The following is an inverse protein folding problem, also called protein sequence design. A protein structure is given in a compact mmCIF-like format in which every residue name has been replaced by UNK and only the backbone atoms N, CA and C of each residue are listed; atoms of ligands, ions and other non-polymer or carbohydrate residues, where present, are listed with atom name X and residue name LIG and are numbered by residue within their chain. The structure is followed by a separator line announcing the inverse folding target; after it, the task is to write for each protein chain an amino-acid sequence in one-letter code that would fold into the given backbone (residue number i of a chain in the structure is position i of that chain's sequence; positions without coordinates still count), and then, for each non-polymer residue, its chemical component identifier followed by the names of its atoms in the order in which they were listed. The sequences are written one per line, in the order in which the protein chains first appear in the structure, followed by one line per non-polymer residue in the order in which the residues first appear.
data_IF_623127282593
#
_entry.id   IF_623127282593
#
_cell.length_a   1.000
_cell.length_b   1.000
_cell.length_c   1.000
_cell.angle_alpha   90.00
_cell.angle_beta   90.00
_cell.angle_gamma   90.00
#
_symmetry.space_group_name_H-M   'P 1'
#
loop_
_entity.id
_entity.type
_entity.pdbx_description
1 polymer ?
#
# COMPACT_ATOMS: atom_id res chain seq x y z
N UNK A 1 1.71 -15.33 -0.51
CA UNK A 1 0.49 -14.34 -0.39
C UNK A 1 -0.09 -14.47 0.68
N UNK A 2 -0.36 -12.95 1.33
CA UNK A 2 -1.40 -13.07 2.31
C UNK A 2 -2.72 -12.63 2.11
N UNK A 3 -3.89 -13.00 2.54
CA UNK A 3 -5.34 -12.71 1.24
C UNK A 3 -6.03 -12.35 2.70
N UNK A 4 -6.69 -11.72 3.12
CA UNK A 4 -7.53 -10.91 3.96
C UNK A 4 -8.94 -10.78 3.30
N UNK A 5 -10.22 -11.62 3.36
CA UNK A 5 -11.23 -11.22 2.39
C UNK A 5 -12.38 -11.57 3.12
N UNK A 6 -12.40 -11.86 4.13
CA UNK A 6 -13.49 -12.21 5.13
C UNK A 6 -13.77 -10.92 6.33
N UNK A 7 -14.89 -11.12 6.85
CA UNK A 7 -15.22 -10.28 8.02
C UNK A 7 -14.60 -11.04 9.11
N UNK A 8 -14.79 -12.17 9.38
CA UNK A 8 -14.31 -13.16 10.22
C UNK A 8 -12.83 -12.93 10.40
N UNK A 9 -12.06 -13.42 9.73
CA UNK A 9 -10.47 -13.50 9.48
C UNK A 9 -10.09 -11.58 9.92
N UNK A 10 -10.46 -10.73 9.18
CA UNK A 10 -10.28 -9.35 9.72
C UNK A 10 -10.75 -9.10 11.37
N UNK A 11 -11.51 -9.34 11.93
CA UNK A 11 -12.03 -9.35 13.03
C UNK A 11 -10.75 -10.23 13.83
N UNK A 12 -10.69 -11.13 13.59
CA UNK A 12 -9.50 -12.56 14.36
C UNK A 12 -8.24 -11.80 14.17
N UNK A 13 -7.62 -11.10 13.06
CA UNK A 13 -6.51 -10.32 12.67
C UNK A 13 -6.34 -9.05 13.44
N UNK A 14 -7.41 -8.45 13.66
CA UNK A 14 -7.44 -7.22 14.43
C UNK A 14 -7.19 -7.75 15.89
N UNK A 15 -7.97 -8.62 16.45
CA UNK A 15 -7.54 -8.09 17.59
C UNK A 15 -6.30 -8.88 17.90
N UNK A 16 -5.93 -10.28 17.05
CA UNK A 16 -4.67 -10.66 17.28
C UNK A 16 -3.47 -9.18 17.14
N UNK A 17 -2.99 -8.63 16.27
CA UNK A 17 -2.00 -7.51 16.07
C UNK A 17 -2.18 -6.46 17.14
N UNK A 18 -3.46 -6.16 17.98
CA UNK A 18 -3.19 -5.40 19.24
C UNK A 18 -2.32 -5.82 20.39
N UNK A 19 -2.03 -7.48 20.20
CA UNK A 19 -0.96 -7.91 21.07
C UNK A 19 0.28 -8.55 20.71
N UNK A 20 0.38 -8.83 19.64
CA UNK A 20 1.00 -9.49 18.36
C UNK A 20 1.55 -9.27 17.50
N UNK A 21 2.70 -8.48 16.97
CA UNK A 21 2.91 -8.59 15.40
C UNK A 21 2.84 -10.49 14.37
N UNK A 22 2.16 -9.77 13.50
CA UNK A 22 2.21 -11.11 12.62
C UNK A 22 3.26 -11.45 12.10
N UNK A 23 3.95 -12.63 11.96
CA UNK A 23 5.02 -12.95 10.66
C UNK A 23 4.55 -14.33 9.86
N UNK A 24 3.56 -14.41 8.85
CA UNK A 24 3.15 -15.73 8.26
C UNK A 24 3.59 -14.72 6.51
N UNK A 25 3.69 -16.63 6.03
CA UNK A 25 4.07 -16.67 4.73
C UNK A 25 5.38 -15.31 3.74
N UNK A 26 5.83 -15.06 4.92
CA UNK A 26 7.60 -13.71 4.71
C UNK A 26 6.75 -12.51 4.54
N UNK A 27 5.28 -12.54 4.83
CA UNK A 27 5.03 -10.90 5.02
C UNK A 27 4.97 -10.91 6.69
N UNK A 28 5.49 -9.82 6.72
CA UNK A 28 5.34 -9.31 8.20
C UNK A 28 4.38 -7.56 8.64
N UNK A 29 3.73 -8.15 9.69
CA UNK A 29 2.62 -7.06 9.89
C UNK A 29 3.06 -6.77 11.71
N UNK A 30 3.54 -5.13 11.76
CA UNK A 30 3.73 -5.03 12.95
C UNK A 30 2.13 -4.83 14.50
N UNK A 31 2.66 -5.38 15.07
CA UNK A 31 1.15 -4.80 16.23
C UNK A 31 0.77 -3.73 16.38
N UNK A 32 -0.19 -3.63 16.52
CA UNK A 32 -1.05 -2.15 16.77
C UNK A 32 -1.16 -1.68 15.18
N UNK A 33 -1.15 -2.44 14.10
CA UNK A 33 -2.23 -2.14 12.61
C UNK A 33 -3.50 -2.54 12.58
N UNK A 34 -4.23 -2.12 11.88
CA UNK A 34 -5.50 -2.22 11.53
C UNK A 34 -6.21 -2.49 10.24
N UNK A 35 -6.72 -3.61 10.04
CA UNK A 35 -6.85 -4.16 8.45
C UNK A 35 -8.33 -4.48 8.68
N UNK A 36 -8.92 -3.50 7.87
CA UNK A 36 -10.11 -3.40 8.05
C UNK A 36 -10.66 -3.26 6.01
N UNK A 37 -10.17 -3.29 5.50
CA UNK A 37 -10.26 -3.28 3.89
C UNK A 37 -10.34 -4.77 3.63
N UNK A 38 -10.66 -5.39 2.21
CA UNK A 38 -10.18 -6.85 1.36
C UNK A 38 -8.86 -6.03 1.23
N UNK A 39 -7.89 -7.04 1.33
CA UNK A 39 -6.62 -7.04 1.34
C UNK A 39 -5.90 -8.05 0.62
N UNK A 40 -4.27 -7.66 0.06
CA UNK A 40 -3.74 -8.72 -0.62
C UNK A 40 -2.35 -8.61 -0.29
N UNK A 41 -1.86 -9.03 0.45
CA UNK A 41 0.26 -8.31 0.46
C UNK A 41 1.02 -9.80 -0.18
N UNK A 42 1.78 -9.24 -1.26
CA UNK A 42 2.52 -9.94 -1.94
C UNK A 42 3.40 -10.30 -0.47
N UNK A 43 4.59 -11.54 -0.87
CA UNK A 43 5.88 -12.21 -0.30
C UNK A 43 7.06 -11.61 -0.25
N UNK A 44 7.28 -11.15 0.97
CA UNK A 44 8.39 -10.45 1.56
C UNK A 44 8.12 -9.06 1.80
N UNK A 45 6.91 -8.64 1.76
CA UNK A 45 6.47 -7.55 2.05
C UNK A 45 6.21 -7.02 3.66
N UNK A 46 7.17 -5.76 4.25
CA UNK A 46 7.36 -5.89 5.77
C UNK A 46 6.55 -4.12 5.95
N UNK A 47 5.87 -4.46 7.05
CA UNK A 47 4.95 -3.33 7.57
C UNK A 47 5.34 -3.40 8.80
N UNK A 48 6.31 -2.02 9.04
CA UNK A 48 7.53 -1.84 10.53
C UNK A 48 6.67 -1.35 11.31
N UNK A 49 5.77 -0.30 11.36
CA UNK A 49 4.58 0.02 12.75
C UNK A 49 2.94 -0.01 11.88
N UNK A 50 2.66 0.37 12.55
CA UNK A 50 1.31 0.17 13.15
C UNK A 50 0.59 1.44 11.83
N UNK A 51 0.13 0.32 11.00
CA UNK A 51 -0.65 1.23 9.45
C UNK A 51 -2.36 1.07 9.86
N UNK A 52 -3.34 1.81 9.43
CA UNK A 52 -4.40 1.44 9.30
C UNK A 52 -4.98 1.62 7.56
N UNK A 53 -5.59 0.30 7.37
CA UNK A 53 -6.22 0.04 6.38
C UNK A 53 -7.71 0.07 6.16
N UNK A 54 -7.94 1.15 5.81
CA UNK A 54 -9.72 1.20 5.85
C UNK A 54 -10.35 1.61 4.49
N UNK A 55 -11.67 1.13 4.63
CA UNK A 55 -12.61 1.63 3.63
C UNK A 55 -13.51 0.40 2.23
N UNK A 56 -14.01 0.09 2.24
CA UNK A 56 -14.83 -0.75 1.14
C UNK A 56 -14.10 -1.38 -0.48
N UNK A 57 -13.38 -0.25 -0.95
CA UNK A 57 -12.51 -0.89 -1.71
C UNK A 57 -11.21 -1.64 -1.39
N UNK A 58 -10.89 -2.98 -2.36
CA UNK A 58 -9.76 -3.52 -2.42
C UNK A 58 -8.63 -2.90 -1.97
N UNK A 59 -7.55 -3.57 -1.19
CA UNK A 59 -6.03 -3.03 -1.50
C UNK A 59 -4.99 -4.15 -1.39
N UNK A 60 -4.36 -3.76 -2.65
CA UNK A 60 -3.94 -4.97 -3.11
C UNK A 60 -1.93 -3.91 -3.09
N UNK A 61 -1.17 -5.19 -2.20
CA UNK A 61 0.47 -4.79 -1.64
C UNK A 61 1.29 -6.02 -2.35
N UNK A 62 1.95 -5.42 -3.53
CA UNK A 62 2.60 -6.11 -4.05
C UNK A 62 3.78 -6.65 -3.38
N UNK A 63 4.57 -7.38 -4.05
CA UNK A 63 5.91 -8.36 -3.11
C UNK A 63 7.15 -7.13 -2.82
N UNK A 64 7.73 -7.34 -1.55
CA UNK A 64 9.11 -6.93 -1.02
C UNK A 64 8.98 -5.13 -0.98
N UNK A 65 7.49 -4.93 -0.62
CA UNK A 65 7.48 -3.64 -0.10
C UNK A 65 8.41 -3.40 1.14
N UNK A 66 8.70 -1.90 1.45
CA UNK A 66 8.74 -1.73 2.72
C UNK A 66 8.30 -0.38 3.26
N UNK A 67 7.41 -0.65 4.44
CA UNK A 67 6.70 0.25 4.89
C UNK A 67 6.78 0.42 6.28
N UNK A 68 6.96 2.26 6.38
CA UNK A 68 7.28 2.95 7.73
C UNK A 68 6.49 2.33 8.75
N UNK A 69 5.77 3.43 9.58
CA UNK A 69 4.83 3.47 10.83
C UNK A 69 3.73 4.57 10.23
N UNK A 70 2.35 4.54 10.95
CA UNK A 70 1.44 5.46 11.02
C UNK A 70 1.17 5.89 9.84
N UNK A 71 0.82 5.05 8.88
CA UNK A 71 0.79 4.95 7.10
C UNK A 71 -1.00 4.19 7.50
N UNK A 72 -1.65 5.44 6.15
CA UNK A 72 -3.12 5.55 6.15
C UNK A 72 -3.21 5.35 5.10
N UNK A 73 -4.11 4.05 4.50
CA UNK A 73 -4.58 3.47 3.23
C UNK A 73 -5.80 3.61 2.86
N UNK A 74 -6.35 4.52 2.32
CA UNK A 74 -7.79 4.75 2.46
C UNK A 74 -8.79 4.21 1.05
N UNK A 75 -9.59 3.36 1.00
CA UNK A 75 -10.16 2.77 -0.49
C UNK A 75 -11.27 2.78 -0.55
N UNK A 76 -12.19 4.28 -0.19
CA UNK A 76 -13.58 4.53 -0.38
C UNK A 76 -13.99 5.81 0.17
N UNK A 77 -14.29 6.90 -0.49
CA UNK A 77 -14.89 8.20 0.12
C UNK A 77 -16.31 8.45 0.20
N UNK A 78 -16.50 9.49 0.22
CA UNK A 78 -18.08 10.02 0.81
C UNK A 78 -18.17 10.97 -0.73
N UNK A 79 -19.69 10.20 -1.10
CA UNK A 79 -20.05 10.93 -2.31
C UNK A 79 -20.49 12.58 -1.64
N UNK A 80 -19.63 13.70 -1.94
CA UNK A 80 -19.69 15.17 -1.59
C UNK A 80 -20.77 15.86 -2.74
N UNK A 81 -21.46 15.18 -3.69
CA UNK A 81 -22.48 15.79 -4.09
C UNK A 81 -23.70 16.47 -3.64
N UNK A 82 -23.76 15.48 -2.39
CA UNK A 82 -25.17 15.55 -1.32
C UNK A 82 -24.63 16.25 -0.24
N UNK A 83 -26.33 17.24 0.06
CA UNK A 83 -26.17 18.74 1.34
C UNK A 83 -25.68 17.72 2.57
N UNK A 84 -26.06 16.55 2.97
CA UNK A 84 -25.58 15.56 4.32
C UNK A 84 -23.91 15.06 3.47
N UNK A 85 -23.44 14.87 4.23
CA UNK A 85 -22.15 13.93 4.41
C UNK A 85 -22.03 12.79 5.54
N UNK A 86 -22.90 12.80 6.41
CA UNK A 86 -22.84 12.37 7.51
C UNK A 86 -23.56 10.42 7.38
N UNK A 87 -22.89 9.89 7.13
CA UNK A 87 -23.23 8.09 6.96
C UNK A 87 -24.55 7.69 7.30
N UNK A 88 -24.32 8.02 9.42
CA UNK A 88 -25.46 7.50 10.05
C UNK A 88 -26.50 8.23 9.68
N UNK A 89 -26.46 9.44 9.94
CA UNK A 89 -28.05 10.43 9.36
C UNK A 89 -28.73 10.31 7.68
N UNK A 90 -27.85 9.99 6.75
CA UNK A 90 -28.21 9.45 5.70
C UNK A 90 -28.73 8.16 5.47
N UNK A 91 -28.55 7.20 6.69
CA UNK A 91 -29.13 5.45 6.54
C UNK A 91 -30.65 6.03 7.45
N UNK A 92 -30.77 6.36 8.39
CA UNK A 92 -31.56 7.14 8.93
C UNK A 92 -32.64 7.40 8.44
N UNK A 93 -32.24 8.71 7.96
CA UNK A 93 -33.57 9.44 6.97
C UNK A 93 -33.53 9.00 5.47
N UNK A 94 -32.97 8.16 4.71
CA UNK A 94 -33.04 7.62 3.59
C UNK A 94 -32.88 6.11 3.32
N UNK A 95 -32.73 5.39 4.26
CA UNK A 95 -32.46 4.14 4.67
C UNK A 95 -31.38 3.78 3.84
N UNK A 96 -30.37 3.99 3.23
CA UNK A 96 -29.14 3.96 2.56
C UNK A 96 -28.12 4.98 2.36
N UNK A 97 -26.89 5.19 3.13
CA UNK A 97 -25.69 5.52 3.04
C UNK A 97 -24.93 5.88 1.09
N UNK A 98 -24.88 7.48 0.87
CA UNK A 98 -23.97 7.86 0.46
C UNK A 98 -22.73 8.14 0.03
N UNK A 99 -22.03 6.82 -0.42
CA UNK A 99 -20.56 6.08 -0.23
C UNK A 99 -20.17 6.25 -1.84
N UNK A 100 -19.41 7.16 -2.07
CA UNK A 100 -18.66 6.93 -3.32
C UNK A 100 -18.19 5.64 -3.56
N UNK A 101 -18.52 5.40 -5.00
CA UNK A 101 -18.35 4.33 -5.48
C UNK A 101 -16.86 3.22 -4.68
N UNK A 102 -16.74 2.02 -4.57
CA UNK A 102 -15.32 1.43 -4.10
C UNK A 102 -14.12 2.17 -5.20
N UNK A 103 -13.13 2.60 -4.60
CA UNK A 103 -11.97 2.84 -5.03
C UNK A 103 -10.49 2.36 -4.61
N UNK A 104 -10.37 1.22 -5.37
CA UNK A 104 -9.54 0.16 -5.10
C UNK A 104 -8.09 1.12 -5.31
N UNK A 105 -7.24 0.29 -4.50
CA UNK A 105 -5.88 1.28 -4.05
C UNK A 105 -4.72 -0.28 -4.35
N UNK A 106 -4.19 -0.05 -5.50
CA UNK A 106 -3.15 -0.58 -5.98
C UNK A 106 -1.70 -0.05 -5.80
N UNK A 107 -0.52 -1.15 -5.07
CA UNK A 107 0.92 -0.59 -4.68
C UNK A 107 1.09 -1.93 -5.16
N UNK A 108 2.50 -1.52 -6.15
CA UNK A 108 3.71 -2.84 -6.92
C UNK A 108 3.98 -3.06 -5.98
N UNK A 109 5.16 -3.01 -6.46
CA UNK A 109 6.38 -3.93 -5.83
C UNK A 109 7.28 -3.20 -5.48
N UNK A 110 8.06 -3.92 -4.60
CA UNK A 110 9.37 -2.99 -4.11
C UNK A 110 9.49 -1.14 -4.11
N UNK A 111 7.87 -1.22 -3.16
CA UNK A 111 7.73 0.43 -3.04
C UNK A 111 8.20 0.36 -1.37
N UNK A 112 9.04 1.65 -1.46
CA UNK A 112 9.03 2.21 -0.03
C UNK A 112 8.42 3.19 0.25
N UNK A 113 7.55 3.24 1.71
CA UNK A 113 6.41 4.11 1.83
C UNK A 113 7.53 4.70 3.02
N UNK A 114 7.19 5.85 3.30
CA UNK A 114 7.91 6.24 4.57
C UNK A 114 6.81 6.80 5.66
N UNK A 115 7.34 7.03 7.13
CA UNK A 115 6.33 6.90 8.35
C UNK A 115 5.23 7.98 7.58
N UNK A 116 4.03 7.82 8.48
CA UNK A 116 2.71 8.87 8.00
C UNK A 116 2.41 9.67 6.83
N UNK A 117 2.86 8.12 5.57
CA UNK A 117 1.77 8.13 4.49
C UNK A 117 0.62 8.42 4.83
N UNK A 118 0.03 9.26 3.72
CA UNK A 118 -1.61 8.95 3.62
C UNK A 118 -1.88 8.71 1.78
N UNK A 119 -2.27 7.54 1.96
CA UNK A 119 -2.80 7.27 0.69
C UNK A 119 -4.16 7.41 -0.18
N UNK A 120 -4.69 8.16 -0.74
CA UNK A 120 -5.98 8.47 -0.85
C UNK A 120 -6.85 7.43 -1.89
N UNK A 121 -8.00 7.01 -1.86
CA UNK A 121 -8.95 6.28 -2.19
C UNK A 121 -8.40 6.63 -4.24
N UNK A 122 -8.53 5.40 -4.65
CA UNK A 122 -8.20 4.93 -6.42
C UNK A 122 -6.83 5.56 -6.58
N UNK A 123 -5.74 5.31 -5.93
CA UNK A 123 -4.60 5.92 -6.39
C UNK A 123 -4.07 4.30 -6.56
N UNK A 124 -2.96 4.20 -7.62
CA UNK A 124 -2.12 3.39 -8.01
C UNK A 124 -0.51 3.58 -8.14
N UNK A 125 0.46 3.09 -7.26
CA UNK A 125 1.40 3.21 -7.09
C UNK A 125 2.39 2.07 -7.89
N UNK A 126 3.10 2.68 -8.64
CA UNK A 126 4.12 2.11 -9.69
C UNK A 126 5.24 1.08 -8.51
N UNK A 127 5.69 -0.18 -9.70
CA UNK A 127 6.78 -0.79 -8.82
C UNK A 127 8.12 0.12 -8.80
N UNK A 128 8.84 -0.14 -7.35
CA UNK A 128 9.89 0.51 -7.19
C UNK A 128 9.69 2.10 -7.12
N UNK A 129 8.28 2.10 -6.97
CA UNK A 129 8.22 4.32 -6.07
C UNK A 129 8.38 3.88 -4.59
N UNK A 130 8.98 5.08 -4.38
CA UNK A 130 9.11 5.93 -3.01
C UNK A 130 8.35 6.79 -2.95
N UNK A 131 7.45 6.78 -1.64
CA UNK A 131 6.56 7.87 -1.06
C UNK A 131 7.48 8.68 0.27
N UNK A 132 7.78 9.63 -0.09
CA UNK A 132 8.59 10.58 1.54
C UNK A 132 7.51 10.81 2.41
N UNK A 133 8.28 10.62 3.51
CA UNK A 133 7.63 10.62 4.90
C UNK A 133 6.83 11.80 4.42
N UNK A 134 5.39 11.12 6.00
CA UNK A 134 4.46 12.54 6.18
C UNK A 134 3.95 13.09 4.69
N UNK A 135 4.12 12.26 3.15
CA UNK A 135 3.18 12.83 2.03
C UNK A 135 1.69 12.56 2.26
N UNK A 136 0.85 12.84 1.31
CA UNK A 136 -0.25 12.86 1.05
C UNK A 136 -0.74 12.74 -0.45
N UNK A 137 -0.65 11.28 -0.80
CA UNK A 137 -0.53 10.75 -2.07
C UNK A 137 -2.33 11.08 -2.69
N UNK A 138 -2.37 11.74 -3.44
CA UNK A 138 -3.97 12.15 -3.84
C UNK A 138 -3.90 11.58 -5.68
N UNK A 139 -2.57 11.23 -6.44
CA UNK A 139 -2.20 10.82 -7.65
C UNK A 139 -1.63 9.37 -7.42
N UNK A 140 -1.87 9.12 -9.05
CA UNK A 140 -1.19 7.81 -8.91
C UNK A 140 0.51 8.28 -9.05
N UNK A 141 1.38 7.57 -8.78
CA UNK A 141 2.89 7.38 -8.47
C UNK A 141 3.54 6.49 -9.68
N UNK A 142 3.97 6.87 -10.90
CA UNK A 142 4.75 6.70 -11.61
C UNK A 142 6.10 5.04 -11.15
N UNK A 143 6.29 4.11 -11.76
CA UNK A 143 7.20 3.13 -11.22
C UNK A 143 8.47 4.17 -11.51
N UNK A 144 9.55 3.83 -10.21
CA UNK A 144 10.36 4.19 -9.99
C UNK A 144 10.64 5.31 -9.41
N UNK A 145 9.40 6.31 -9.45
CA UNK A 145 9.03 7.89 -9.04
C UNK A 145 9.59 7.90 -7.65
N UNK A 146 10.02 9.16 -7.51
CA UNK A 146 9.88 9.44 -5.41
C UNK A 146 9.05 10.46 -5.48
N UNK A 147 8.27 10.42 -4.81
CA UNK A 147 6.83 11.52 -4.37
C UNK A 147 7.18 12.12 -2.75
N UNK A 148 6.91 13.54 -3.14
CA UNK A 148 6.82 13.91 -1.44
C UNK A 148 5.91 15.71 -1.40
N UNK A 149 5.30 15.52 -0.16
CA UNK A 149 5.02 16.72 -0.09
C UNK A 149 3.10 16.40 0.30
N UNK A 150 2.47 17.25 0.52
CA UNK A 150 0.93 17.46 0.91
C UNK A 150 0.03 18.73 -0.31
N UNK A 151 -0.20 18.53 -1.20
CA UNK A 151 -0.59 17.15 -2.03
C UNK A 151 0.77 16.49 -2.39
N UNK A 152 0.89 15.46 -2.43
CA UNK A 152 2.62 15.00 -2.72
C UNK A 152 2.34 15.24 -4.38
N UNK A 153 3.87 15.62 -4.50
CA UNK A 153 4.32 16.08 -6.07
C UNK A 153 5.13 15.20 -6.31
N UNK A 154 5.69 14.91 -7.72
CA UNK A 154 6.81 14.39 -8.31
C UNK A 154 8.26 14.89 -7.58
N UNK A 155 8.98 13.95 -7.26
CA UNK A 155 10.62 14.84 -7.10
C UNK A 155 11.49 14.56 -7.90
N UNK A 156 11.95 13.74 -8.52
CA UNK A 156 12.95 12.95 -9.10
C UNK A 156 12.18 11.28 -9.33
N UNK A 157 12.95 10.69 -10.77
CA UNK A 157 13.06 9.46 -10.61
C UNK A 157 14.09 8.99 -10.46
N UNK A 158 14.28 7.53 -9.60
CA UNK A 158 15.12 6.56 -8.94
C UNK A 158 16.84 6.51 -9.87
N UNK A 159 16.02 6.33 -10.62
CA UNK A 159 17.63 5.50 -11.74
C UNK A 159 16.60 6.36 -13.39
N UNK A 160 17.80 6.48 -14.54
CA UNK A 160 17.63 6.83 -15.90
C UNK A 160 16.24 5.53 -16.65
N UNK A 161 15.50 6.13 -17.56
CA UNK A 161 14.52 5.99 -18.45
C UNK A 161 14.77 4.58 -18.65
N UNK A 162 15.96 4.41 -19.34
CA UNK A 162 16.15 2.91 -19.78
C UNK A 162 16.63 1.83 -18.33
N UNK A 163 17.20 1.91 -17.51
CA UNK A 163 17.49 1.43 -16.60
C UNK A 163 16.11 1.05 -15.65
N UNK A 164 15.02 2.35 -15.82
CA UNK A 164 13.72 1.65 -15.44
C UNK A 164 12.99 0.59 -16.52
N UNK A 165 13.53 0.67 -17.91
CA UNK A 165 12.76 0.26 -18.73
C UNK A 165 13.44 -1.74 -17.93
N UNK A 166 14.55 -1.46 -18.10
CA UNK A 166 15.09 -3.15 -17.14
C UNK A 166 14.54 -3.87 -16.34
N UNK A 167 14.38 -2.47 -15.58
CA UNK A 167 14.02 -3.30 -13.82
C UNK A 167 12.50 -3.76 -14.31
N UNK A 168 12.13 -3.24 -14.90
CA UNK A 168 10.39 -3.77 -15.49
C UNK A 168 10.12 -5.24 -15.84
N UNK A 169 11.29 -5.19 -17.59
CA UNK A 169 11.10 -6.08 -17.64
C UNK A 169 12.12 -7.38 -17.04
N UNK A 170 12.60 -6.84 -16.52
CA UNK A 170 13.63 -8.09 -15.33
C UNK A 170 12.85 -8.78 -14.20
N UNK A 171 11.32 -7.55 -13.61
CA UNK A 171 10.90 -8.15 -12.74
C UNK A 171 11.39 -9.44 -11.67
N UNK A 172 12.58 -9.07 -10.61
CA UNK A 172 13.21 -9.60 -9.95
C UNK A 172 12.31 -9.90 -8.75
N UNK A 173 11.46 -8.83 -8.43
CA UNK A 173 10.39 -9.49 -7.39
C UNK A 173 9.52 -10.79 -7.26
N UNK A 174 9.26 -11.25 -8.65
CA UNK A 174 8.53 -12.30 -9.25
C UNK A 174 9.94 -14.17 -9.21
N UNK A 175 11.20 -13.71 -8.77
CA UNK A 175 12.11 -14.30 -8.58
C UNK A 175 11.90 -15.98 -7.66
N UNK A 176 12.08 -16.63 -7.77
CA UNK A 176 12.64 -17.83 -6.84
C UNK A 176 13.77 -17.49 -5.95
N UNK A 177 13.27 -17.75 -4.72
CA UNK A 177 14.35 -17.66 -3.92
C UNK A 177 15.83 -18.15 -4.04
N UNK A 178 15.93 -18.94 -5.20
CA UNK A 178 17.76 -19.93 -5.74
C UNK A 178 17.93 -18.58 -6.56
N UNK A 179 16.89 -18.48 -7.59
CA UNK A 179 17.46 -17.39 -8.21
C UNK A 179 18.36 -16.22 -7.75
N UNK A 180 17.58 -15.01 -6.86
CA UNK A 180 17.98 -14.09 -6.09
C UNK A 180 19.35 -14.25 -5.44
N UNK A 181 19.49 -16.09 -4.77
CA UNK A 181 20.36 -16.48 -4.43
C UNK A 181 21.62 -16.27 -5.39
N UNK A 182 21.75 -17.01 -6.27
CA UNK A 182 22.86 -17.04 -7.51
C UNK A 182 22.75 -15.87 -8.09
N UNK A 183 22.27 -14.58 -7.96
CA UNK A 183 22.17 -13.54 -8.86
C UNK A 183 22.20 -12.56 -7.57
N UNK A 184 23.09 -12.93 -6.27
CA UNK A 184 22.92 -11.85 -5.29
C UNK A 184 23.85 -10.83 -5.55
N UNK A 185 24.58 -10.32 -6.55
CA UNK A 185 25.78 -9.54 -6.81
C UNK A 185 24.66 -8.11 -7.50
N UNK A 186 23.33 -8.55 -7.76
CA UNK A 186 22.58 -7.83 -8.27
C UNK A 186 21.85 -6.92 -7.24
N UNK A 187 21.32 -7.61 -6.19
CA UNK A 187 21.30 -6.73 -4.90
C UNK A 187 22.44 -5.95 -4.46
N UNK A 188 23.53 -6.03 -4.27
CA UNK A 188 25.12 -5.34 -4.13
C UNK A 188 25.35 -4.38 -5.19
N UNK A 189 24.85 -4.61 -6.15
CA UNK A 189 25.07 -3.44 -7.34
C UNK A 189 24.61 -2.25 -7.21
N UNK A 190 25.02 -0.70 -7.40
CA UNK A 190 24.69 0.73 -7.21
C UNK A 190 23.80 0.61 -8.77
N UNK A 191 22.85 1.28 -9.11
CA UNK A 191 21.93 1.49 -10.46
C UNK A 191 22.34 3.12 -10.32
N UNK A 192 23.11 3.99 -9.61
CA UNK A 192 22.99 5.02 -9.92
C UNK A 192 24.32 5.95 -10.26
N UNK A 193 25.09 4.78 -10.79
CA UNK A 193 26.85 5.57 -11.14
C UNK A 193 26.91 5.95 -12.67
#
# INVERSE_FOLDING_TARGET
MLIIKTPLHRKFLNFYLNFFSLNYQKVFIRKGSVLSANLTIGTGTCINGPVLIKGSGNVEIGNYCAFGGFIDIISSNHDMNYPNLQYKLQKEITGMAKISAKKDVSIGHNVWIGDHVIILPGVKIGNGAVLAAGSVITKDAEPFGIYGGNPAVFIRKRFSEETIQKMQILKWWDWSKDEMKNNKQFFETRLDA
#
